data_IF_836997194798
#
_entry.id   IF_836997194798
#
_cell.length_a   1.000
_cell.length_b   1.000
_cell.length_c   1.000
_cell.angle_alpha   90.00
_cell.angle_beta   90.00
_cell.angle_gamma   90.00
#
_symmetry.space_group_name_H-M   'P 1'
#
loop_
_entity.id
_entity.type
_entity.pdbx_description
1 polymer ?
#
# COMPACT_ATOMS: atom_id res chain seq x y z
N UNK A 1 14.76 -0.46 -28.04
CA UNK A 1 13.77 0.19 -28.17
C UNK A 1 12.56 -0.72 -28.75
N UNK A 2 11.99 -0.72 -27.86
CA UNK A 2 10.61 -1.40 -28.73
C UNK A 2 8.98 -0.60 -28.11
N UNK A 3 9.29 -0.13 -29.53
CA UNK A 3 8.19 1.36 -29.57
C UNK A 3 6.56 0.25 -30.74
N UNK A 4 5.79 -0.05 -30.03
CA UNK A 4 4.27 -0.70 -30.29
C UNK A 4 3.30 -0.89 -29.84
N UNK A 5 2.16 -1.09 -30.46
CA UNK A 5 0.64 -1.04 -30.13
C UNK A 5 0.79 -1.94 -29.06
N UNK A 6 0.93 -3.50 -29.27
CA UNK A 6 1.28 -4.64 -28.00
C UNK A 6 2.89 -4.87 -28.28
N UNK A 7 3.54 -4.64 -26.64
CA UNK A 7 4.92 -5.43 -26.42
C UNK A 7 4.55 -6.18 -25.23
N UNK A 8 4.54 -7.85 -25.53
CA UNK A 8 5.25 -8.63 -24.76
C UNK A 8 6.84 -9.06 -24.77
N UNK A 9 7.38 -8.82 -23.22
CA UNK A 9 8.52 -9.00 -22.48
C UNK A 9 8.56 -10.25 -21.76
N UNK A 10 9.24 -11.52 -22.20
CA UNK A 10 9.48 -12.34 -20.64
C UNK A 10 10.81 -12.48 -21.12
N UNK A 11 11.26 -12.49 -19.77
CA UNK A 11 12.55 -12.90 -18.93
C UNK A 11 12.73 -13.89 -18.26
N UNK A 12 13.09 -15.04 -17.60
CA UNK A 12 13.49 -16.02 -17.11
C UNK A 12 14.72 -16.88 -17.21
N UNK A 13 15.36 -16.66 -15.99
CA UNK A 13 16.82 -17.16 -15.97
C UNK A 13 17.01 -17.11 -14.29
N UNK A 14 18.27 -17.92 -14.29
CA UNK A 14 19.19 -18.14 -12.52
C UNK A 14 19.97 -17.19 -12.83
N UNK A 15 20.77 -15.81 -14.14
CA UNK A 15 20.97 -14.94 -14.16
C UNK A 15 20.69 -13.69 -13.23
N UNK A 16 20.67 -12.41 -13.12
CA UNK A 16 19.91 -11.36 -13.19
C UNK A 16 19.46 -10.50 -14.70
N UNK A 17 18.34 -10.38 -14.13
CA UNK A 17 17.87 -10.24 -15.76
C UNK A 17 17.32 -8.41 -15.06
N UNK A 18 17.59 -7.79 -16.15
CA UNK A 18 16.94 -5.90 -15.87
C UNK A 18 16.26 -6.11 -17.77
N UNK A 19 14.81 -5.55 -17.37
CA UNK A 19 14.02 -5.38 -18.63
C UNK A 19 13.61 -4.08 -18.70
N UNK A 20 13.33 -3.30 -19.37
CA UNK A 20 13.38 -1.89 -19.81
C UNK A 20 12.95 -1.49 -20.93
N UNK A 21 11.50 -0.98 -20.76
CA UNK A 21 10.66 -0.52 -21.69
C UNK A 21 10.20 0.85 -22.21
N UNK A 22 10.05 1.66 -22.91
CA UNK A 22 10.20 3.28 -22.85
C UNK A 22 9.06 3.64 -22.84
N UNK A 23 8.55 3.06 -23.76
CA UNK A 23 6.97 3.49 -24.80
C UNK A 23 5.86 2.38 -25.46
N UNK A 24 4.84 2.26 -24.85
CA UNK A 24 3.96 1.25 -25.61
C UNK A 24 2.52 1.47 -25.51
N UNK A 25 1.29 1.25 -26.33
CA UNK A 25 -0.34 1.74 -25.50
C UNK A 25 -0.68 0.26 -24.75
N UNK A 26 -0.43 -1.17 -25.25
CA UNK A 26 0.15 -2.07 -24.31
C UNK A 26 1.38 -2.71 -23.81
N UNK A 27 1.68 -2.50 -22.45
CA UNK A 27 3.01 -3.49 -22.12
C UNK A 27 2.74 -4.37 -21.47
N UNK A 28 3.35 -5.56 -21.66
CA UNK A 28 3.24 -6.31 -20.76
C UNK A 28 4.52 -7.21 -20.03
N UNK A 29 5.43 -7.04 -18.89
CA UNK A 29 6.81 -7.39 -18.83
C UNK A 29 6.22 -8.56 -17.57
N UNK A 30 7.01 -9.77 -18.10
CA UNK A 30 7.07 -11.05 -17.33
C UNK A 30 8.49 -11.20 -17.02
N UNK A 31 8.88 -11.17 -15.91
CA UNK A 31 10.40 -11.39 -15.06
C UNK A 31 10.05 -12.44 -13.79
N UNK A 32 10.73 -14.13 -14.23
CA UNK A 32 10.78 -14.72 -13.46
C UNK A 32 12.60 -15.58 -13.29
N UNK A 33 12.69 -15.84 -11.68
CA UNK A 33 14.59 -15.89 -11.65
C UNK A 33 14.70 -16.16 -10.12
N UNK A 34 15.82 -17.01 -10.20
CA UNK A 34 16.07 -17.15 -8.26
C UNK A 34 17.31 -16.30 -8.74
N UNK A 35 17.85 -15.47 -9.21
CA UNK A 35 18.34 -14.63 -9.26
C UNK A 35 18.30 -13.09 -9.14
N UNK A 36 18.62 -12.04 -8.56
CA UNK A 36 17.90 -10.58 -8.12
C UNK A 36 16.99 -10.30 -9.72
N UNK A 37 16.11 -10.19 -9.96
CA UNK A 37 15.52 -9.17 -10.73
C UNK A 37 16.34 -7.85 -10.88
N UNK A 38 16.79 -7.30 -11.42
CA UNK A 38 17.68 -5.55 -11.00
C UNK A 38 16.85 -4.81 -11.11
N UNK A 39 15.56 -4.67 -11.87
CA UNK A 39 14.64 -3.74 -12.47
C UNK A 39 14.00 -4.14 -13.67
N UNK A 40 12.43 -4.33 -13.62
CA UNK A 40 11.72 -4.09 -14.28
C UNK A 40 11.13 -2.37 -14.38
N UNK A 41 11.30 -2.14 -15.53
CA UNK A 41 10.69 -0.46 -15.79
C UNK A 41 9.71 -0.28 -16.63
N UNK A 42 8.77 0.07 -17.04
CA UNK A 42 8.20 0.69 -18.12
C UNK A 42 7.90 2.22 -17.86
N UNK A 43 7.95 2.98 -18.49
CA UNK A 43 8.53 4.76 -18.90
C UNK A 43 6.70 5.30 -18.51
N UNK A 44 6.08 4.44 -19.70
CA UNK A 44 4.75 5.47 -20.06
C UNK A 44 4.11 4.30 -21.29
N UNK A 45 2.69 4.29 -20.64
CA UNK A 45 1.70 3.32 -21.34
C UNK A 45 0.16 3.18 -21.09
N UNK A 46 -0.66 3.67 -22.05
CA UNK A 46 -2.45 3.43 -21.53
C UNK A 46 -2.41 2.25 -20.36
N UNK A 47 -2.00 0.78 -20.99
CA UNK A 47 -2.15 -0.27 -20.38
C UNK A 47 -0.68 -0.69 -20.18
N UNK A 48 -0.20 -0.99 -18.69
CA UNK A 48 1.15 -1.24 -18.32
C UNK A 48 1.47 -2.75 -17.14
N UNK A 49 1.20 -4.06 -17.52
CA UNK A 49 1.11 -4.70 -17.03
C UNK A 49 2.41 -5.58 -16.55
N UNK A 50 3.30 -5.68 -15.27
CA UNK A 50 4.24 -6.09 -14.48
C UNK A 50 4.10 -7.07 -13.97
N UNK A 51 4.72 -8.41 -14.30
CA UNK A 51 4.73 -9.57 -13.56
C UNK A 51 6.44 -10.00 -13.19
N UNK A 52 6.15 -9.87 -11.65
CA UNK A 52 7.84 -9.77 -11.42
C UNK A 52 7.83 -11.20 -10.19
N UNK A 53 8.57 -12.47 -9.85
CA UNK A 53 8.68 -13.57 -9.09
C UNK A 53 10.28 -14.13 -9.05
N UNK A 54 9.81 -14.16 -8.06
CA UNK A 54 11.20 -14.49 -8.19
C UNK A 54 12.24 -14.96 -6.03
N UNK A 55 13.00 -15.81 -5.99
CA UNK A 55 14.03 -15.99 -5.01
C UNK A 55 14.97 -15.32 -4.66
N UNK A 56 15.21 -14.52 -5.58
CA UNK A 56 16.59 -12.97 -5.29
C UNK A 56 15.42 -11.76 -5.45
N UNK A 57 16.43 -10.94 -4.78
CA UNK A 57 15.58 -9.74 -4.37
C UNK A 57 15.20 -9.13 -5.94
N UNK A 58 13.50 -8.75 -6.25
CA UNK A 58 13.38 -7.96 -7.40
C UNK A 58 13.63 -6.28 -6.67
N UNK A 59 14.75 -5.96 -7.01
CA UNK A 59 14.79 -4.71 -6.76
C UNK A 59 13.82 -3.25 -6.55
N UNK A 60 13.21 -3.65 -8.25
CA UNK A 60 12.01 -2.61 -8.49
C UNK A 60 11.37 -2.74 -9.76
N UNK A 61 10.09 -2.85 -9.40
CA UNK A 61 9.09 -2.63 -10.29
C UNK A 61 8.89 -0.76 -10.81
N UNK A 62 9.15 -0.07 -11.61
CA UNK A 62 9.19 1.35 -11.71
C UNK A 62 8.16 1.73 -12.76
N UNK A 63 6.79 2.43 -12.55
CA UNK A 63 5.90 2.73 -13.69
C UNK A 63 6.18 4.43 -13.60
N UNK A 64 5.84 4.96 -14.52
CA UNK A 64 6.37 6.12 -14.95
C UNK A 64 5.10 7.29 -14.79
N UNK A 65 4.26 6.99 -15.69
CA UNK A 65 2.87 7.04 -15.98
C UNK A 65 2.23 6.24 -16.73
N UNK A 66 0.38 6.16 -16.39
CA UNK A 66 -0.43 5.35 -17.69
C UNK A 66 -1.44 5.66 -17.22
N UNK A 67 -2.37 5.08 -17.78
CA UNK A 67 -4.17 5.34 -17.60
C UNK A 67 -4.33 3.69 -16.68
N UNK A 68 -3.67 2.86 -17.01
CA UNK A 68 -3.82 1.57 -16.33
C UNK A 68 -2.55 0.74 -16.32
N UNK A 69 -2.32 0.72 -14.97
CA UNK A 69 -1.09 0.07 -14.40
C UNK A 69 -1.20 -0.90 -13.60
N UNK A 70 -1.05 -2.10 -13.90
CA UNK A 70 -0.95 -3.18 -13.00
C UNK A 70 0.35 -3.73 -12.66
N UNK A 71 0.85 -3.93 -11.18
CA UNK A 71 2.29 -4.47 -10.72
C UNK A 71 1.75 -5.48 -9.96
N UNK A 72 2.31 -6.75 -10.08
CA UNK A 72 2.38 -7.90 -9.54
C UNK A 72 4.16 -8.02 -9.07
N UNK A 73 4.19 -8.09 -7.92
CA UNK A 73 5.01 -8.72 -7.55
C UNK A 73 5.16 -9.95 -6.28
N UNK A 74 6.14 -10.69 -6.43
CA UNK A 74 6.24 -11.60 -5.07
C UNK A 74 7.39 -12.40 -5.27
N UNK A 75 7.70 -12.82 -4.11
CA UNK A 75 8.99 -13.44 -3.88
C UNK A 75 9.57 -13.90 -2.49
N UNK A 76 10.63 -14.54 -2.20
CA UNK A 76 11.29 -14.95 -0.93
C UNK A 76 12.13 -13.76 -0.83
N UNK A 77 12.56 -12.93 -1.32
CA UNK A 77 13.35 -11.29 -1.11
C UNK A 77 12.88 -10.29 -1.03
N UNK A 78 13.20 -8.83 -0.49
CA UNK A 78 12.53 -7.87 -0.69
C UNK A 78 11.80 -7.22 -1.97
N UNK A 79 10.95 -6.82 -1.71
CA UNK A 79 10.37 -6.69 -3.21
C UNK A 79 9.67 -4.85 -3.00
N UNK A 80 9.99 -4.08 -3.99
CA UNK A 80 9.72 -2.73 -4.15
C UNK A 80 8.65 -2.65 -5.71
N UNK A 81 7.25 -2.40 -5.13
CA UNK A 81 6.94 -1.77 -6.41
C UNK A 81 6.38 -0.27 -6.46
N UNK A 82 6.95 0.29 -7.76
CA UNK A 82 6.65 2.10 -7.17
C UNK A 82 6.22 2.46 -8.48
N UNK A 83 4.97 3.27 -8.35
CA UNK A 83 4.99 4.47 -9.69
C UNK A 83 4.64 5.59 -9.44
N UNK A 84 4.96 6.73 -10.20
CA UNK A 84 4.92 8.09 -10.03
C UNK A 84 3.04 8.60 -10.23
N UNK A 85 2.68 8.16 -11.52
CA UNK A 85 1.17 8.58 -11.64
C UNK A 85 0.67 7.94 -12.44
N UNK A 86 -1.06 7.92 -12.64
CA UNK A 86 -1.11 7.25 -12.88
C UNK A 86 -2.63 6.96 -12.88
N UNK A 87 -4.18 7.15 -13.71
CA UNK A 87 -5.69 6.99 -13.40
C UNK A 87 -5.67 5.63 -12.58
N UNK A 88 -5.45 4.31 -13.12
CA UNK A 88 -6.10 3.28 -12.45
C UNK A 88 -4.67 2.28 -12.12
N UNK A 89 -4.22 2.81 -10.69
CA UNK A 89 -2.91 1.79 -10.53
C UNK A 89 -3.09 0.78 -9.36
N UNK A 90 -2.84 -0.53 -9.57
CA UNK A 90 -2.71 -1.80 -8.81
C UNK A 90 -1.68 -2.33 -8.76
N UNK A 91 -1.24 -2.36 -7.27
CA UNK A 91 0.28 -2.74 -7.19
C UNK A 91 -0.36 -3.76 -5.86
N UNK A 92 0.05 -4.95 -6.15
CA UNK A 92 0.66 -6.31 -5.45
C UNK A 92 1.35 -6.50 -4.94
N UNK A 93 2.35 -6.78 -3.66
CA UNK A 93 3.19 -7.36 -3.17
C UNK A 93 3.28 -8.74 -2.32
N UNK A 94 4.14 -9.50 -2.66
CA UNK A 94 3.68 -10.38 -1.53
C UNK A 94 4.95 -11.13 -1.18
N UNK A 95 5.49 -11.42 -0.18
CA UNK A 95 6.57 -12.39 0.27
C UNK A 95 7.00 -12.71 1.46
N UNK A 96 8.41 -13.44 1.44
CA UNK A 96 8.82 -13.74 3.23
C UNK A 96 10.17 -13.01 3.82
N UNK A 97 10.06 -11.79 3.05
CA UNK A 97 11.25 -10.52 2.93
C UNK A 97 10.11 -9.40 3.28
N UNK A 98 10.91 -7.88 3.44
CA UNK A 98 10.08 -6.68 3.29
C UNK A 98 9.20 -6.75 1.73
N UNK A 99 8.66 -6.00 2.56
CA UNK A 99 7.78 -5.64 0.95
C UNK A 99 7.29 -4.20 1.13
N UNK A 100 7.22 -3.40 -0.23
CA UNK A 100 7.14 -1.59 0.31
C UNK A 100 6.53 -1.82 -1.28
N UNK A 101 5.32 -0.83 -1.46
CA UNK A 101 4.25 -0.61 -2.38
C UNK A 101 4.28 1.06 -2.33
N UNK A 102 4.98 1.56 -2.93
CA UNK A 102 5.23 3.18 -3.37
C UNK A 102 4.23 4.22 -4.45
N UNK A 103 3.38 5.06 -4.27
CA UNK A 103 2.55 5.89 -5.00
C UNK A 103 2.89 7.25 -5.26
N UNK A 104 3.09 8.12 -5.93
CA UNK A 104 3.26 9.71 -6.06
C UNK A 104 1.34 9.89 -6.51
N UNK A 105 1.18 10.34 -7.15
CA UNK A 105 0.06 10.21 -7.49
C UNK A 105 -1.05 9.93 -8.35
N UNK A 106 -2.30 9.45 -8.00
CA UNK A 106 -3.36 8.45 -9.10
C UNK A 106 -4.79 8.87 -8.69
N UNK A 107 -5.73 8.52 -9.48
CA UNK A 107 -7.19 9.01 -9.73
C UNK A 107 -7.70 7.95 -8.78
N UNK A 108 -7.43 6.56 -8.82
CA UNK A 108 -7.64 5.42 -8.47
C UNK A 108 -6.47 4.39 -8.43
N UNK A 109 -6.20 4.47 -6.78
CA UNK A 109 -5.09 4.15 -6.64
C UNK A 109 -5.17 2.54 -5.59
N UNK A 110 -4.92 1.27 -6.00
CA UNK A 110 -5.38 0.22 -5.06
C UNK A 110 -3.63 -0.48 -4.41
N UNK A 111 -3.53 -1.03 -3.20
CA UNK A 111 -1.71 -1.03 -3.03
C UNK A 111 -2.28 -2.05 -1.91
N UNK A 112 -2.20 -3.58 -2.27
CA UNK A 112 -1.93 -4.89 -1.72
C UNK A 112 -0.44 -5.03 -1.79
N UNK A 113 -0.13 -5.29 0.07
CA UNK A 113 1.21 -5.48 0.55
C UNK A 113 0.94 -6.86 1.64
N UNK A 114 2.01 -7.95 1.35
CA UNK A 114 1.78 -8.97 2.59
C UNK A 114 2.68 -9.63 2.83
N UNK A 115 3.50 -10.04 3.91
CA UNK A 115 4.69 -10.85 3.95
C UNK A 115 4.77 -11.08 5.39
N UNK A 116 5.85 -12.10 5.60
CA UNK A 116 6.30 -12.07 6.71
C UNK A 116 7.43 -11.60 7.49
N UNK A 117 7.82 -10.88 6.66
CA UNK A 117 8.74 -9.69 7.50
C UNK A 117 8.17 -8.14 6.97
N UNK A 118 8.65 -7.31 7.71
CA UNK A 118 8.19 -5.75 7.27
C UNK A 118 7.49 -5.45 5.87
N UNK A 119 6.13 -4.78 6.36
CA UNK A 119 5.05 -4.30 5.15
C UNK A 119 4.61 -3.10 5.28
N UNK A 120 5.21 -2.15 3.92
CA UNK A 120 5.30 -0.91 3.93
C UNK A 120 4.49 -0.55 2.75
N UNK A 121 3.30 0.31 2.81
CA UNK A 121 2.44 0.68 1.94
C UNK A 121 2.32 2.53 1.64
N UNK A 122 3.53 3.10 1.08
CA UNK A 122 3.36 4.64 1.01
C UNK A 122 2.53 5.44 -0.37
N UNK A 123 1.43 6.12 -0.41
CA UNK A 123 0.26 6.54 -1.30
C UNK A 123 0.87 8.26 -0.93
N UNK A 124 1.00 8.94 -1.90
CA UNK A 124 1.30 10.40 -1.82
C UNK A 124 -0.13 11.51 -1.35
N UNK A 125 -0.33 10.80 -2.98
CA UNK A 125 -1.83 11.74 -3.12
C UNK A 125 -2.76 10.84 -3.88
N UNK A 126 -4.27 10.60 -3.76
CA UNK A 126 -5.31 10.19 -4.77
C UNK A 126 -6.91 10.35 -4.70
N UNK A 127 -7.45 10.29 -5.51
CA UNK A 127 -9.09 10.55 -5.47
C UNK A 127 -9.58 9.22 -4.89
N UNK A 128 -9.05 7.94 -5.36
CA UNK A 128 -9.68 7.15 -4.49
C UNK A 128 -8.30 5.73 -4.18
N UNK A 129 -8.23 5.83 -3.17
CA UNK A 129 -7.33 5.01 -2.44
C UNK A 129 -7.35 4.06 -1.68
N UNK A 130 -7.30 3.10 -1.91
CA UNK A 130 -7.24 1.67 -1.12
C UNK A 130 -6.05 0.69 -1.11
N UNK A 131 -5.36 0.73 0.33
CA UNK A 131 -4.38 0.11 0.84
C UNK A 131 -4.36 -0.87 1.69
N UNK A 132 -4.50 -2.41 1.39
CA UNK A 132 -4.32 -3.46 2.51
C UNK A 132 -2.50 -3.74 2.34
N UNK A 133 -2.73 -3.63 3.91
CA UNK A 133 -1.22 -4.53 4.57
C UNK A 133 -1.00 -5.34 5.43
N UNK A 134 -0.70 -6.17 5.14
CA UNK A 134 -0.66 -7.63 6.34
C UNK A 134 0.37 -8.30 6.81
N UNK A 135 0.87 -8.47 7.37
CA UNK A 135 2.19 -9.22 7.99
C UNK A 135 2.30 -10.04 9.46
N UNK A 136 3.19 -11.00 9.85
CA UNK A 136 3.70 -11.22 10.90
C UNK A 136 4.83 -10.27 11.37
N UNK A 137 5.21 -9.26 11.13
CA UNK A 137 6.48 -8.23 11.09
C UNK A 137 5.86 -6.98 11.27
N UNK A 138 6.27 -5.80 11.53
CA UNK A 138 5.91 -4.70 11.67
C UNK A 138 5.31 -3.82 10.66
N UNK A 139 3.62 -3.95 10.04
CA UNK A 139 3.13 -3.41 9.14
C UNK A 139 2.61 -1.22 9.05
N UNK A 140 3.08 -0.46 7.92
CA UNK A 140 3.34 0.75 7.91
C UNK A 140 2.53 0.66 6.58
N UNK A 141 1.11 1.61 6.68
CA UNK A 141 0.17 2.05 5.91
C UNK A 141 0.17 3.38 5.66
N UNK A 142 0.87 4.31 5.16
CA UNK A 142 0.89 5.57 5.27
C UNK A 142 -0.22 6.32 3.88
N UNK A 143 -0.82 7.19 4.02
CA UNK A 143 -1.60 8.05 2.86
C UNK A 143 -1.40 9.66 3.07
N UNK A 144 -0.82 9.94 2.43
CA UNK A 144 -0.81 11.75 2.73
C UNK A 144 -1.97 12.38 2.18
N UNK A 145 -2.72 12.69 1.62
CA UNK A 145 -4.24 12.89 0.72
C UNK A 145 -4.81 12.11 -0.11
N UNK A 146 -6.17 11.91 0.17
CA UNK A 146 -6.78 11.79 -1.03
C UNK A 146 -8.32 12.14 -0.65
N UNK A 147 -9.51 11.88 -1.54
CA UNK A 147 -10.81 12.03 -1.26
C UNK A 147 -11.57 11.43 -0.53
N UNK A 148 -11.19 9.90 -1.17
CA UNK A 148 -11.83 8.45 -0.23
C UNK A 148 -10.61 7.75 -0.81
N UNK A 149 -10.84 7.56 0.87
CA UNK A 149 -8.68 6.70 1.09
C UNK A 149 -9.86 5.61 2.01
N UNK A 150 -9.34 4.28 2.03
CA UNK A 150 -9.16 3.49 2.63
C UNK A 150 -8.17 2.62 2.96
N UNK A 151 -7.89 2.52 4.53
CA UNK A 151 -6.82 1.86 4.44
C UNK A 151 -6.96 0.35 5.65
N UNK A 152 -6.41 -0.86 5.18
CA UNK A 152 -6.59 -1.57 6.09
C UNK A 152 -4.98 -2.67 6.26
N UNK A 153 -4.59 -2.20 7.91
CA UNK A 153 -3.19 -2.80 8.31
C UNK A 153 -3.45 -3.89 9.49
N UNK A 154 -2.95 -4.97 8.94
CA UNK A 154 -3.35 -6.52 9.69
C UNK A 154 -1.98 -6.82 10.06
N UNK A 155 -1.94 -7.28 11.43
CA UNK A 155 -0.38 -7.82 12.20
C UNK A 155 -0.09 -8.86 13.19
N UNK A 156 0.61 -9.36 13.06
CA UNK A 156 1.26 -10.04 14.74
C UNK A 156 1.91 -9.14 15.50
N UNK A 157 2.84 -8.33 14.45
CA UNK A 157 3.77 -7.37 15.36
C UNK A 157 3.21 -5.71 15.25
N UNK A 158 3.88 -4.83 15.45
CA UNK A 158 3.11 -3.50 15.71
C UNK A 158 2.74 -2.89 14.16
N UNK A 159 1.48 -2.17 14.38
CA UNK A 159 0.43 -1.85 13.38
C UNK A 159 0.51 -0.49 12.99
N UNK A 160 0.80 0.27 12.27
CA UNK A 160 0.21 1.77 11.92
C UNK A 160 0.04 1.83 10.90
N UNK A 161 -1.27 2.62 11.26
CA UNK A 161 -1.54 3.44 9.71
C UNK A 161 -2.04 4.84 9.99
N UNK A 162 -1.99 5.31 9.09
CA UNK A 162 -1.62 6.33 8.98
C UNK A 162 -2.29 7.39 7.78
N UNK A 163 -3.18 8.43 8.06
CA UNK A 163 -3.36 9.23 7.04
C UNK A 163 -3.29 10.53 7.31
N UNK A 164 -3.36 11.48 6.34
CA UNK A 164 -2.73 13.00 6.72
C UNK A 164 -4.58 14.00 6.37
N UNK A 165 -4.75 13.62 5.02
CA UNK A 165 -5.89 14.15 5.05
C UNK A 165 -7.13 13.07 3.73
N UNK A 166 -8.25 14.17 4.21
CA UNK A 166 -9.25 13.48 2.86
C UNK A 166 -10.09 13.24 2.98
N UNK A 167 -11.56 13.39 2.33
CA UNK A 167 -13.09 13.92 2.20
C UNK A 167 -13.81 12.69 3.11
N UNK A 168 -13.38 11.24 2.55
CA UNK A 168 -14.13 10.40 3.42
C UNK A 168 -12.49 9.39 3.78
N UNK A 169 -12.71 8.67 5.17
CA UNK A 169 -11.27 8.34 5.27
C UNK A 169 -11.82 6.99 6.10
N UNK A 170 -11.92 6.01 5.62
CA UNK A 170 -11.61 4.85 6.39
C UNK A 170 -10.28 4.00 6.99
N UNK A 171 -10.15 4.02 8.26
CA UNK A 171 -8.99 3.30 8.74
C UNK A 171 -9.33 1.89 9.45
N UNK A 172 -8.57 0.84 9.71
CA UNK A 172 -8.99 -0.42 9.75
C UNK A 172 -7.51 -0.90 10.81
N UNK A 173 -7.12 -1.20 11.41
CA UNK A 173 -5.86 -1.54 12.42
C UNK A 173 -6.13 -2.87 13.64
N UNK A 174 -5.25 -3.37 12.53
CA UNK A 174 -5.30 -4.88 13.83
C UNK A 174 -4.49 -6.07 14.04
N UNK A 175 -4.13 -6.01 15.40
CA UNK A 175 -2.68 -6.90 15.56
C UNK A 175 -2.62 -7.37 17.10
N UNK A 176 -1.91 -8.02 17.13
CA UNK A 176 -1.56 -8.62 18.65
C UNK A 176 -0.53 -8.05 19.23
N UNK A 177 0.22 -7.39 18.94
CA UNK A 177 1.25 -6.37 19.60
C UNK A 177 0.57 -4.61 19.46
N UNK A 178 1.28 -3.42 19.85
CA UNK A 178 0.96 -2.16 19.72
C UNK A 178 0.07 -1.93 18.16
N UNK A 179 -1.03 -1.69 18.26
CA UNK A 179 -1.49 -1.16 17.15
C UNK A 179 -1.77 0.90 17.17
N UNK A 180 -2.02 1.03 16.04
CA UNK A 180 -1.66 2.94 16.18
C UNK A 180 -2.71 2.87 15.17
N UNK A 181 -3.50 3.77 15.19
CA UNK A 181 -4.23 4.58 14.13
C UNK A 181 -4.26 6.05 14.06
N UNK A 182 -3.79 6.63 12.84
CA UNK A 182 -3.77 7.84 12.97
C UNK A 182 -4.50 8.64 11.84
N UNK A 183 -5.46 9.75 11.94
CA UNK A 183 -5.80 10.51 10.88
C UNK A 183 -5.85 12.48 11.32
N UNK A 184 -5.10 12.80 10.27
CA UNK A 184 -4.79 14.25 10.91
C UNK A 184 -6.16 15.23 10.68
N UNK A 185 -6.32 15.02 9.40
CA UNK A 185 -7.78 15.62 9.16
C UNK A 185 -8.76 14.77 8.01
N UNK A 186 -10.10 15.18 8.35
CA UNK A 186 -11.22 14.72 7.30
C UNK A 186 -12.94 14.79 7.21
N UNK A 187 -13.58 15.14 6.13
CA UNK A 187 -14.87 15.61 6.50
C UNK A 187 -15.57 14.28 7.25
N UNK A 188 -15.79 13.00 6.60
CA UNK A 188 -16.22 11.67 7.06
C UNK A 188 -15.15 11.06 7.49
N UNK A 189 -14.91 10.18 8.88
CA UNK A 189 -14.27 9.99 9.36
C UNK A 189 -14.23 8.91 10.02
N UNK A 190 -13.73 7.33 9.78
CA UNK A 190 -14.40 6.07 10.59
C UNK A 190 -12.70 5.70 10.62
N UNK A 191 -12.77 4.95 11.53
CA UNK A 191 -11.61 4.68 12.59
C UNK A 191 -11.47 3.30 13.39
N UNK A 192 -10.97 2.09 13.21
CA UNK A 192 -11.27 0.88 13.92
C UNK A 192 -10.03 0.53 14.34
N UNK A 193 -9.57 0.20 15.56
CA UNK A 193 -8.07 -0.12 15.94
C UNK A 193 -8.96 -1.25 16.77
N UNK A 194 -8.02 -2.39 16.76
CA UNK A 194 -8.45 -3.90 17.69
C UNK A 194 -7.16 -4.30 17.93
N UNK A 195 -6.42 -4.67 19.22
CA UNK A 195 -5.28 -5.17 19.29
C UNK A 195 -5.27 -6.41 20.86
N UNK A 196 -4.80 -6.91 20.97
CA UNK A 196 -4.25 -7.41 22.15
C UNK A 196 -3.34 -7.09 23.24
N UNK A 197 -2.71 -5.92 22.70
CA UNK A 197 -1.55 -5.31 23.10
C UNK A 197 -1.99 -3.47 22.88
N UNK A 198 -1.48 -2.14 23.40
CA UNK A 198 -1.70 -1.72 23.71
C UNK A 198 -2.61 -0.70 21.92
N UNK A 199 -3.57 -0.25 22.51
CA UNK A 199 -4.13 0.20 20.65
C UNK A 199 -4.53 1.62 21.08
N UNK A 200 -3.95 2.17 20.10
CA UNK A 200 -4.42 4.06 19.66
C UNK A 200 -4.93 4.21 18.90
N UNK A 201 -5.81 4.90 18.77
CA UNK A 201 -6.80 5.64 17.83
C UNK A 201 -6.54 7.12 18.04
N UNK A 202 -6.26 7.56 16.92
CA UNK A 202 -6.59 9.46 17.05
C UNK A 202 -6.90 9.88 15.58
N UNK A 203 -7.69 10.75 15.83
CA UNK A 203 -7.96 11.83 14.37
C UNK A 203 -7.95 13.35 15.24
N UNK A 204 -7.69 13.57 14.82
CA UNK A 204 -7.44 15.39 14.67
C UNK A 204 -8.22 16.41 14.38
N UNK A 205 -9.17 16.12 13.12
CA UNK A 205 -9.86 17.23 12.83
C UNK A 205 -11.24 16.51 11.51
N UNK A 206 -12.31 16.55 11.63
CA UNK A 206 -13.33 16.20 11.07
C UNK A 206 -14.65 16.47 11.19
N UNK A 207 -15.37 16.70 10.13
CA UNK A 207 -17.03 17.25 10.50
C UNK A 207 -17.96 15.94 11.01
N UNK A 208 -17.56 14.71 10.60
CA UNK A 208 -18.12 13.45 11.32
C UNK A 208 -17.03 12.26 11.41
N UNK A 209 -17.22 12.11 12.83
CA UNK A 209 -15.52 10.88 12.96
C UNK A 209 -16.38 10.20 13.77
N UNK A 210 -16.10 9.11 13.51
CA UNK A 210 -16.58 7.93 14.35
C UNK A 210 -15.22 6.88 14.29
N UNK A 211 -14.66 6.99 16.17
CA UNK A 211 -13.76 6.20 16.13
C UNK A 211 -14.40 4.73 17.44
N UNK A 212 -13.70 3.51 17.08
CA UNK A 212 -13.94 1.97 17.59
C UNK A 212 -12.20 2.05 18.11
N UNK A 213 -11.91 2.04 19.57
CA UNK A 213 -10.85 1.28 19.67
C UNK A 213 -11.41 0.06 20.96
N UNK A 214 -10.36 -1.38 20.43
CA UNK A 214 -10.94 -2.11 21.40
C UNK A 214 -9.03 -3.15 21.78
N UNK A 215 -9.31 -3.66 22.94
CA UNK A 215 -7.97 -4.49 23.26
C UNK A 215 -8.16 -5.10 24.86
N UNK A 216 -7.21 -5.79 24.64
CA UNK A 216 -6.91 -6.47 25.80
C UNK A 216 -5.65 -5.96 27.22
N UNK A 217 -5.25 -4.90 26.81
CA UNK A 217 -4.46 -4.14 27.37
C UNK A 217 -5.41 -2.36 26.99
N UNK A 218 -4.17 -1.45 27.62
CA UNK A 218 -4.87 0.06 27.61
C UNK A 218 -5.21 0.33 25.87
N UNK A 219 -6.31 1.20 26.02
CA UNK A 219 -7.07 1.31 24.97
C UNK A 219 -7.21 3.10 25.08
N UNK A 220 -6.45 3.62 23.90
CA UNK A 220 -6.71 5.14 23.74
C UNK A 220 -7.63 5.54 22.96
N UNK A 221 -8.14 6.55 22.52
CA UNK A 221 -8.71 6.53 21.53
C UNK A 221 -9.36 8.16 21.54
N UNK A 222 -8.92 8.73 20.89
CA UNK A 222 -8.98 10.68 21.09
C UNK A 222 -9.21 11.06 19.92
N UNK A 223 -10.25 12.23 20.17
CA UNK A 223 -10.64 12.89 18.78
C UNK A 223 -10.24 14.72 19.06
N UNK A 224 -9.62 15.09 18.56
CA UNK A 224 -9.37 16.41 18.88
C UNK A 224 -10.18 17.34 18.35
N UNK A 225 -11.09 17.34 17.30
CA UNK A 225 -11.83 18.72 16.91
C UNK A 225 -13.13 17.69 16.04
N UNK A 226 -14.27 18.03 16.43
CA UNK A 226 -15.03 17.66 15.16
C UNK A 226 -16.71 18.11 15.44
N UNK A 227 -17.56 18.52 14.69
CA UNK A 227 -19.07 18.63 14.89
C UNK A 227 -19.87 17.98 15.04
N UNK A 228 -19.33 16.50 14.77
CA UNK A 228 -20.38 15.45 15.13
C UNK A 228 -19.17 14.07 15.35
N UNK A 229 -19.29 13.72 16.73
CA UNK A 229 -18.39 12.86 16.98
C UNK A 229 -18.43 11.52 17.86
N UNK A 230 -18.36 10.89 17.64
CA UNK A 230 -18.56 9.44 18.17
C UNK A 230 -17.10 9.01 18.36
N UNK A 231 -16.84 8.16 19.70
CA UNK A 231 -15.95 7.59 20.16
C UNK A 231 -16.19 6.02 21.43
N UNK A 232 -15.71 4.93 20.42
CA UNK A 232 -16.11 3.85 21.91
C UNK A 232 -14.34 3.63 22.27
N UNK A 233 -14.15 3.59 23.20
CA UNK A 233 -12.99 2.51 23.57
C UNK A 233 -13.28 1.39 24.85
N UNK A 234 -12.58 0.24 24.65
CA UNK A 234 -12.87 -0.72 25.47
C UNK A 234 -11.66 -1.66 25.50
N UNK A 235 -11.41 -1.46 27.05
CA UNK A 235 -10.10 -2.04 27.39
C UNK A 235 -10.32 -3.03 28.76
N UNK A 236 -9.57 -4.59 28.66
CA UNK A 236 -9.82 -5.46 30.12
C UNK A 236 -8.76 -4.96 30.84
#
# INVERSE_FOLDING_TARGET
MFDGDATEMFASGSAPVSTRMTAGDAVEMFASGSAPATAVRALSGDAVELFASGSAPTARTDVKGGDSVEMFASGSAPTATRASDGDAVEMFASGSAPNATKMSSGDAVEAFASGSAPVTSEIASGDAVEAFASGSAPVTSEIATGDAVEAFASGSAPVTSETAAGDAVEAFASGSAPVTSEIATGDAVQSFASGSAPVTSETAAGDAVEAFASGSAPVTSEIATGDAVQSFASGS
#
